data_IF_677347361518
#
_entry.id   IF_677347361518
#
_cell.length_a   1.000
_cell.length_b   1.000
_cell.length_c   1.000
_cell.angle_alpha   90.00
_cell.angle_beta   90.00
_cell.angle_gamma   90.00
#
_symmetry.space_group_name_H-M   'P 1'
#
loop_
_entity.id
_entity.type
_entity.pdbx_description
1 polymer ?
#
# COMPACT_ATOMS: atom_id res chain seq x y z
N UNK A 1 -83.90 27.27 -16.17
CA UNK A 1 -83.62 28.82 -16.79
C UNK A 1 -82.18 29.42 -16.36
N UNK A 2 -81.18 29.80 -16.94
CA UNK A 2 -80.03 30.26 -16.95
C UNK A 2 -79.97 31.02 -15.16
N UNK A 3 -78.35 30.87 -14.73
CA UNK A 3 -76.82 31.34 -15.34
C UNK A 3 -76.63 31.66 -13.64
N UNK A 4 -75.27 30.55 -14.14
CA UNK A 4 -73.53 31.46 -13.89
C UNK A 4 -73.59 32.65 -13.42
N UNK A 5 -72.49 32.42 -12.55
CA UNK A 5 -71.46 33.37 -12.44
C UNK A 5 -70.59 33.50 -11.05
N UNK A 6 -69.62 32.70 -10.73
CA UNK A 6 -68.42 32.97 -11.12
C UNK A 6 -67.54 33.43 -9.43
N UNK A 7 -66.52 32.78 -9.38
CA UNK A 7 -65.35 33.12 -8.87
C UNK A 7 -64.14 32.36 -8.78
N UNK A 8 -62.83 32.71 -9.36
CA UNK A 8 -61.63 31.73 -9.85
C UNK A 8 -60.31 31.44 -8.24
N UNK A 9 -59.73 30.12 -8.65
CA UNK A 9 -58.74 30.04 -8.76
C UNK A 9 -57.91 30.59 -7.36
N UNK A 10 -56.99 29.85 -6.44
CA UNK A 10 -55.32 29.95 -6.73
C UNK A 10 -54.76 28.96 -5.40
N UNK A 11 -53.35 28.53 -6.35
CA UNK A 11 -52.85 27.14 -5.66
C UNK A 11 -52.50 27.08 -4.60
N UNK A 12 -51.92 26.06 -3.92
CA UNK A 12 -50.69 25.40 -3.83
C UNK A 12 -50.54 24.10 -3.46
N UNK A 13 -49.68 23.23 -4.42
CA UNK A 13 -49.42 22.17 -3.85
C UNK A 13 -48.45 22.18 -2.60
N UNK A 14 -48.77 21.28 -1.61
CA UNK A 14 -47.95 20.76 -0.50
C UNK A 14 -47.47 19.03 -0.62
N UNK A 15 -46.18 19.22 -0.96
CA UNK A 15 -45.56 18.37 -0.25
C UNK A 15 -45.99 16.98 -0.12
N UNK A 16 -45.31 15.89 -1.16
CA UNK A 16 -44.71 14.55 -1.19
C UNK A 16 -43.20 14.80 -1.69
N UNK A 17 -42.44 14.52 -0.69
CA UNK A 17 -40.61 14.43 -0.93
C UNK A 17 -40.11 14.40 0.50
N UNK A 18 -40.45 13.03 1.08
CA UNK A 18 -40.00 13.14 2.43
C UNK A 18 -39.39 11.18 2.75
N UNK A 19 -38.40 11.30 1.44
CA UNK A 19 -37.53 10.01 0.77
C UNK A 19 -35.85 10.42 0.60
N UNK A 20 -35.40 11.39 1.23
CA UNK A 20 -33.62 12.06 0.86
C UNK A 20 -32.75 10.90 1.69
N UNK A 21 -32.07 10.14 0.89
CA UNK A 21 -30.96 10.25 1.57
C UNK A 21 -30.44 9.31 2.83
N UNK A 22 -30.94 8.16 3.50
CA UNK A 22 -30.02 7.77 4.57
C UNK A 22 -28.81 7.15 3.59
N UNK A 23 -27.83 7.71 3.59
CA UNK A 23 -26.71 7.17 3.61
C UNK A 23 -26.39 5.91 4.23
N UNK A 24 -26.14 4.95 3.59
CA UNK A 24 -26.19 3.58 4.08
C UNK A 24 -24.15 3.53 4.61
N UNK A 25 -24.18 3.78 5.96
CA UNK A 25 -22.99 3.31 6.66
C UNK A 25 -22.64 1.90 5.69
N UNK A 26 -21.26 2.16 5.36
CA UNK A 26 -20.68 0.91 4.59
C UNK A 26 -20.50 0.49 5.58
N UNK A 27 -21.64 -0.94 6.06
CA UNK A 27 -21.05 -2.03 6.54
C UNK A 27 -20.32 -2.40 6.91
N UNK A 28 -19.46 -2.48 8.37
CA UNK A 28 -18.25 -2.51 8.36
C UNK A 28 -18.29 -4.17 8.26
N UNK A 29 -16.96 -4.58 7.27
CA UNK A 29 -16.99 -5.96 6.84
C UNK A 29 -17.20 -7.05 8.35
N UNK A 30 -17.75 -8.44 8.35
CA UNK A 30 -17.77 -9.39 9.23
C UNK A 30 -16.54 -9.95 8.85
N UNK A 31 -15.42 -9.68 10.40
CA UNK A 31 -14.13 -10.80 11.07
C UNK A 31 -14.92 -11.85 11.73
N UNK A 32 -16.13 -12.23 11.45
CA UNK A 32 -16.22 -13.24 13.02
C UNK A 32 -15.82 -14.76 12.35
N UNK A 33 -15.93 -14.80 11.42
CA UNK A 33 -15.87 -16.29 10.96
C UNK A 33 -14.30 -16.82 9.87
N UNK A 34 -13.12 -15.85 10.42
CA UNK A 34 -12.24 -16.37 9.67
C UNK A 34 -11.55 -17.41 10.86
N UNK A 35 -10.84 -18.24 10.28
CA UNK A 35 -10.21 -19.57 11.01
C UNK A 35 -8.76 -18.62 11.49
N UNK A 36 -8.51 -19.26 12.37
CA UNK A 36 -7.08 -19.55 13.07
C UNK A 36 -6.50 -19.83 12.67
N UNK A 37 -4.66 -18.92 12.15
CA UNK A 37 -3.77 -19.44 11.60
C UNK A 37 -2.64 -19.23 12.14
N UNK A 38 -1.29 -19.99 12.18
CA UNK A 38 -0.28 -20.33 12.50
C UNK A 38 0.48 -19.36 11.71
N UNK A 39 1.49 -18.48 11.23
CA UNK A 39 2.30 -18.33 9.86
C UNK A 39 3.09 -19.48 10.20
N UNK A 40 3.39 -19.76 8.26
CA UNK A 40 4.60 -20.70 7.66
C UNK A 40 5.12 -20.28 7.11
N UNK A 41 5.27 -18.14 7.21
CA UNK A 41 6.21 -17.32 6.60
C UNK A 41 8.32 -17.80 7.37
N UNK A 42 8.70 -17.14 6.67
CA UNK A 42 10.26 -16.91 7.16
C UNK A 42 10.16 -16.37 8.30
N UNK A 43 10.99 -16.46 9.22
CA UNK A 43 10.90 -15.44 10.42
C UNK A 43 10.91 -13.83 10.44
N UNK A 44 11.40 -13.18 9.46
CA UNK A 44 11.62 -11.98 8.79
C UNK A 44 10.09 -11.31 8.22
N UNK A 45 9.21 -12.63 7.84
CA UNK A 45 8.09 -12.23 7.37
C UNK A 45 7.03 -12.13 8.26
N UNK A 46 7.04 -12.91 9.25
CA UNK A 46 5.68 -13.48 10.43
C UNK A 46 5.72 -12.22 11.17
N UNK A 47 6.05 -10.93 11.04
CA UNK A 47 5.80 -9.65 11.92
C UNK A 47 5.94 -9.85 13.36
N UNK A 48 6.93 -11.01 13.74
CA UNK A 48 7.56 -11.20 14.75
C UNK A 48 8.53 -9.85 15.98
N UNK A 49 8.78 -10.39 17.12
CA UNK A 49 9.72 -9.40 17.94
C UNK A 49 10.21 -9.90 18.94
N UNK A 50 11.65 -9.72 18.74
CA UNK A 50 12.62 -9.70 20.29
C UNK A 50 12.54 -8.55 21.04
N UNK A 51 12.52 -9.78 22.26
CA UNK A 51 13.18 -8.26 23.50
C UNK A 51 14.79 -8.04 23.63
N UNK A 52 15.06 -7.05 23.53
CA UNK A 52 16.46 -6.72 23.50
C UNK A 52 17.19 -6.22 25.48
N UNK A 53 18.24 -6.05 25.43
CA UNK A 53 18.96 -6.49 26.68
C UNK A 53 18.38 -4.95 27.49
N UNK A 54 17.75 -3.86 26.71
CA UNK A 54 17.39 -2.88 27.41
C UNK A 54 15.70 -3.07 27.78
N UNK A 55 14.69 -4.04 27.78
CA UNK A 55 13.93 -4.71 27.53
C UNK A 55 12.89 -4.09 26.65
N UNK A 56 13.46 -3.25 25.88
CA UNK A 56 12.86 -2.37 24.50
C UNK A 56 12.51 -3.87 23.47
N UNK A 57 11.60 -3.76 22.78
CA UNK A 57 10.80 -4.47 21.79
C UNK A 57 11.47 -4.06 20.17
N UNK A 58 12.56 -4.91 19.62
CA UNK A 58 12.80 -4.72 18.20
C UNK A 58 11.94 -5.42 17.64
N UNK A 59 11.52 -4.95 15.99
CA UNK A 59 10.48 -6.47 15.49
C UNK A 59 11.51 -7.34 14.36
N UNK A 60 11.61 -7.75 14.10
CA UNK A 60 11.95 -9.57 13.60
C UNK A 60 11.46 -8.79 11.78
N UNK A 61 12.74 -8.72 11.16
CA UNK A 61 12.36 -8.42 9.98
C UNK A 61 13.29 -8.41 8.86
N UNK A 62 13.41 -8.05 7.66
CA UNK A 62 14.51 -8.28 6.58
C UNK A 62 15.67 -7.19 6.84
N UNK A 63 16.72 -7.63 6.84
CA UNK A 63 18.21 -7.00 6.46
C UNK A 63 17.38 -5.42 6.08
N UNK A 64 18.09 -4.55 6.75
CA UNK A 64 17.90 -2.82 6.13
C UNK A 64 16.62 -2.28 6.49
N UNK A 65 15.37 -3.05 7.18
CA UNK A 65 14.47 -2.57 7.72
C UNK A 65 14.36 -2.10 8.60
N UNK A 66 13.40 -0.79 9.13
CA UNK A 66 13.28 -0.33 10.30
C UNK A 66 12.94 -1.69 11.32
N UNK A 67 13.54 -1.59 12.25
CA UNK A 67 13.10 -2.34 13.28
C UNK A 67 12.43 -1.68 14.44
N UNK A 68 12.17 -0.77 14.42
CA UNK A 68 10.82 0.09 15.60
C UNK A 68 10.08 -0.46 15.65
N UNK A 69 9.43 -0.45 16.67
CA UNK A 69 8.17 -0.97 16.93
C UNK A 69 7.11 0.50 17.34
N UNK A 70 6.15 0.13 16.00
CA UNK A 70 4.97 0.76 16.33
C UNK A 70 3.95 0.47 16.92
N UNK A 71 4.05 -0.06 18.34
CA UNK A 71 2.45 -1.19 18.64
C UNK A 71 1.72 -0.16 19.73
N UNK A 72 1.73 1.41 19.56
CA UNK A 72 1.27 2.76 19.46
C UNK A 72 0.06 2.56 18.86
N UNK A 73 0.24 2.49 17.37
CA UNK A 73 -0.38 2.50 16.42
C UNK A 73 -0.74 1.54 15.38
N UNK A 74 -2.23 1.36 15.04
CA UNK A 74 -3.00 0.43 14.72
C UNK A 74 -2.36 0.01 13.30
N UNK A 75 -2.49 -0.90 13.30
CA UNK A 75 -2.24 -1.76 11.90
C UNK A 75 -3.69 -2.21 10.58
N UNK A 76 -3.07 -3.28 10.15
CA UNK A 76 -4.06 -3.76 9.51
C UNK A 76 -4.72 -4.98 9.50
N UNK A 77 -4.24 -5.70 10.69
CA UNK A 77 -4.98 -6.86 11.18
C UNK A 77 -6.43 -6.49 11.58
N UNK A 78 -7.25 -7.19 11.44
CA UNK A 78 -8.52 -6.93 11.55
C UNK A 78 -9.25 -7.01 12.98
N UNK A 79 -8.45 -7.50 13.72
CA UNK A 79 -8.58 -7.63 15.52
C UNK A 79 -8.31 -6.61 16.24
N UNK A 80 -7.16 -5.67 15.24
CA UNK A 80 -7.30 -4.63 15.80
C UNK A 80 -7.98 -3.56 16.02
N UNK A 81 -8.77 -3.49 17.16
CA UNK A 81 -9.42 -2.51 17.46
C UNK A 81 -9.21 -1.40 18.04
N UNK A 82 -7.43 -0.79 17.79
CA UNK A 82 -6.72 0.93 18.49
C UNK A 82 -7.56 1.48 16.84
N UNK A 83 -7.94 3.25 17.88
CA UNK A 83 -8.60 3.86 17.18
C UNK A 83 -6.80 4.82 15.80
N UNK A 84 -7.88 5.43 15.10
CA UNK A 84 -6.46 6.62 14.32
C UNK A 84 -5.84 7.71 16.01
N UNK A 85 -5.03 8.34 15.35
CA UNK A 85 -4.71 9.32 15.99
C UNK A 85 -5.91 10.06 16.19
N UNK A 86 -6.06 10.55 17.35
CA UNK A 86 -7.42 11.97 17.32
C UNK A 86 -7.28 13.12 16.80
N UNK A 87 -8.06 13.47 16.19
CA UNK A 87 -7.98 15.03 15.50
C UNK A 87 -7.92 15.76 16.25
N UNK A 88 -6.49 16.64 16.38
CA UNK A 88 -6.02 17.48 17.66
C UNK A 88 -5.88 18.68 16.93
N UNK A 89 -6.63 20.14 17.91
CA UNK A 89 -6.51 21.43 17.36
C UNK A 89 -5.17 21.95 18.29
N UNK A 90 -4.02 22.12 17.92
CA UNK A 90 -3.10 22.91 18.76
C UNK A 90 -2.96 24.08 18.38
N UNK A 91 -2.36 25.23 19.21
CA UNK A 91 -2.24 26.30 19.52
C UNK A 91 -0.22 26.45 19.44
N UNK A 92 -0.01 27.34 18.63
CA UNK A 92 1.20 27.64 18.43
C UNK A 92 1.49 28.60 20.00
N UNK A 93 2.81 28.11 20.41
CA UNK A 93 3.28 29.28 21.89
C UNK A 93 3.30 30.54 21.82
N UNK A 94 2.68 31.63 22.20
CA UNK A 94 2.66 33.02 21.98
C UNK A 94 4.27 33.47 21.93
N UNK A 95 4.42 34.53 21.05
CA UNK A 95 5.61 34.58 21.29
C UNK A 95 7.06 33.74 20.59
N UNK A 96 6.65 32.96 20.37
CA UNK A 96 7.31 31.53 19.38
C UNK A 96 8.06 32.05 18.31
N UNK A 97 9.50 32.27 18.26
CA UNK A 97 9.98 32.70 17.25
C UNK A 97 10.90 31.22 16.81
N UNK A 98 10.72 31.16 15.40
CA UNK A 98 11.91 29.85 14.98
C UNK A 98 13.08 30.22 14.17
N UNK A 99 13.65 29.23 14.06
CA UNK A 99 14.93 29.24 13.18
C UNK A 99 14.70 28.62 12.05
N UNK A 100 14.48 29.86 11.40
CA UNK A 100 14.41 29.27 9.55
C UNK A 100 15.47 28.27 8.98
N UNK A 101 16.50 28.57 8.97
CA UNK A 101 17.75 27.56 9.05
C UNK A 101 17.15 25.89 9.78
N UNK A 102 16.90 25.99 10.81
CA UNK A 102 16.54 24.51 11.23
C UNK A 102 15.01 24.15 10.84
N UNK A 103 13.83 24.91 10.20
CA UNK A 103 13.02 24.45 9.40
C UNK A 103 13.19 23.70 8.61
N UNK A 104 14.50 24.83 7.39
CA UNK A 104 14.52 23.91 6.53
C UNK A 104 15.17 22.73 6.42
N UNK A 105 16.09 22.76 7.17
CA UNK A 105 17.07 21.48 7.67
C UNK A 105 16.11 20.20 8.20
N UNK A 106 14.93 19.95 8.53
CA UNK A 106 13.67 19.61 9.11
C UNK A 106 12.76 19.39 7.98
N UNK A 107 12.18 20.54 6.85
CA UNK A 107 11.96 19.74 5.56
C UNK A 107 12.46 18.88 4.80
N UNK A 108 13.89 18.71 4.78
CA UNK A 108 14.65 17.80 4.27
C UNK A 108 15.31 17.07 4.45
N UNK A 109 14.26 16.42 6.33
CA UNK A 109 15.32 15.49 6.81
C UNK A 109 14.23 14.32 6.11
N UNK A 110 15.04 13.04 5.40
CA UNK A 110 14.67 11.96 5.07
C UNK A 110 14.15 10.77 6.34
N UNK A 111 15.23 11.00 7.77
CA UNK A 111 14.51 10.42 8.78
C UNK A 111 13.76 10.48 9.72
N UNK A 112 13.32 11.88 9.94
CA UNK A 112 11.84 12.61 10.17
C UNK A 112 10.83 12.67 9.68
N UNK A 113 10.55 13.82 9.20
CA UNK A 113 9.80 14.20 8.27
C UNK A 113 9.92 14.33 6.64
N UNK A 114 10.08 13.34 5.72
CA UNK A 114 10.44 13.79 4.40
C UNK A 114 9.68 14.82 3.44
N UNK A 115 8.94 15.89 4.19
CA UNK A 115 8.33 16.99 3.50
C UNK A 115 8.66 16.98 2.14
N UNK A 116 9.83 17.28 1.92
CA UNK A 116 10.36 17.03 -0.04
C UNK A 116 10.02 16.25 -0.26
N UNK A 117 9.18 14.93 -0.35
CA UNK A 117 9.06 13.79 -0.79
C UNK A 117 7.36 13.85 -1.02
N UNK A 118 7.10 15.05 -0.56
CA UNK A 118 5.59 15.33 -1.03
C UNK A 118 5.41 16.72 -1.96
N UNK A 119 6.17 17.67 -1.11
CA UNK A 119 6.15 19.21 -1.63
C UNK A 119 7.37 19.73 -2.61
N UNK A 120 7.51 20.54 -3.03
CA UNK A 120 8.30 21.42 -3.79
C UNK A 120 8.78 22.40 -2.96
N UNK A 121 9.66 22.64 -2.85
CA UNK A 121 10.12 23.93 -2.21
C UNK A 121 11.74 24.65 -3.24
N UNK A 122 12.16 25.66 -3.13
CA UNK A 122 13.27 26.14 -3.70
C UNK A 122 14.81 25.22 -3.39
N UNK A 123 15.60 24.91 -4.43
CA UNK A 123 16.99 25.04 -3.47
C UNK A 123 17.39 23.53 -4.51
N UNK A 124 18.77 23.55 -4.71
CA UNK A 124 19.45 22.71 -5.71
C UNK A 124 19.43 21.10 -5.08
N UNK A 125 19.78 21.09 -3.80
CA UNK A 125 19.72 20.10 -3.00
C UNK A 125 18.67 19.25 -2.81
N UNK A 126 16.82 19.88 -3.14
CA UNK A 126 15.77 19.18 -3.27
C UNK A 126 15.85 18.03 -4.35
N UNK A 127 16.60 17.02 -4.57
CA UNK A 127 16.58 15.83 -5.17
C UNK A 127 16.67 14.33 -4.45
N UNK A 128 15.80 13.36 -5.03
CA UNK A 128 14.80 14.10 -6.19
C UNK A 128 13.54 14.48 -4.94
N UNK A 129 12.89 15.64 -5.37
CA UNK A 129 11.49 16.29 -4.95
C UNK A 129 10.16 15.62 -5.85
N UNK A 130 9.15 15.75 -4.89
CA UNK A 130 7.74 14.83 -5.31
C UNK A 130 6.77 15.92 -5.11
N UNK A 131 5.46 15.43 -5.73
CA UNK A 131 4.69 16.52 -6.48
C UNK A 131 2.97 15.82 -5.68
N UNK A 132 3.24 14.98 -4.99
CA UNK A 132 1.70 14.62 -4.07
C UNK A 132 1.06 15.65 -3.51
N UNK A 133 1.73 16.49 -2.44
CA UNK A 133 1.55 17.67 -2.38
C UNK A 133 1.80 19.14 -3.05
N UNK A 134 1.11 20.24 -2.79
CA UNK A 134 1.53 21.14 -3.04
C UNK A 134 2.49 22.02 -3.33
N UNK A 135 2.93 22.51 -3.85
CA UNK A 135 4.49 23.21 -4.08
C UNK A 135 4.22 24.72 -2.88
N UNK A 136 5.42 24.48 -2.04
CA UNK A 136 5.49 26.03 -1.17
C UNK A 136 6.05 26.56 -1.52
N UNK A 137 6.72 26.83 -2.95
CA UNK A 137 7.55 27.75 -2.91
C UNK A 137 7.29 29.42 -2.88
N UNK A 138 5.97 29.85 -3.00
CA UNK A 138 5.36 30.82 -2.80
C UNK A 138 4.29 30.72 -1.64
N UNK A 139 4.53 30.15 -0.86
CA UNK A 139 3.30 30.21 0.64
C UNK A 139 3.21 31.15 1.35
N UNK A 140 4.51 31.85 1.32
CA UNK A 140 4.27 32.85 2.35
C UNK A 140 3.77 34.34 1.60
N UNK A 141 3.82 34.03 0.26
CA UNK A 141 3.18 35.24 -0.42
C UNK A 141 1.69 35.20 -0.08
N UNK A 142 0.90 34.22 0.39
CA UNK A 142 -0.10 34.04 1.04
C UNK A 142 -0.72 34.54 2.38
N UNK A 143 -0.03 35.08 2.89
CA UNK A 143 -0.03 35.67 4.35
C UNK A 143 -0.57 34.86 5.05
N UNK A 144 -0.48 33.82 5.32
CA UNK A 144 -1.55 32.99 6.11
C UNK A 144 -0.56 33.28 7.57
N UNK A 145 -1.50 33.13 8.50
CA UNK A 145 -1.06 33.18 9.85
C UNK A 145 -0.16 32.09 10.37
N UNK A 146 1.05 32.34 11.13
CA UNK A 146 2.11 31.52 11.60
C UNK A 146 0.95 30.23 12.70
N UNK A 147 0.06 30.58 13.43
CA UNK A 147 -0.72 29.59 13.72
C UNK A 147 -1.58 28.87 12.97
N UNK A 148 -1.82 29.32 11.84
CA UNK A 148 -2.82 28.40 10.77
C UNK A 148 -1.76 26.95 10.37
N UNK A 149 -0.23 27.92 9.67
CA UNK A 149 0.96 26.89 9.62
C UNK A 149 1.12 26.09 10.19
N UNK A 150 1.12 26.30 11.77
CA UNK A 150 1.45 25.90 12.57
C UNK A 150 0.58 24.64 12.69
N UNK A 151 -1.34 25.08 12.77
CA UNK A 151 -2.17 23.77 13.06
C UNK A 151 -1.66 22.78 11.97
N UNK A 152 -1.54 23.82 10.35
CA UNK A 152 -1.52 22.40 9.38
C UNK A 152 -0.35 21.85 9.51
N UNK A 153 0.61 21.72 10.46
CA UNK A 153 1.36 20.75 10.26
C UNK A 153 1.46 19.88 11.25
N UNK A 154 0.52 20.57 12.33
CA UNK A 154 0.25 19.91 13.61
C UNK A 154 -1.29 18.68 13.24
N UNK A 155 -1.69 18.74 12.70
CA UNK A 155 -3.15 18.07 12.26
C UNK A 155 -3.77 18.76 11.21
N UNK A 156 -3.67 18.53 9.50
CA UNK A 156 -4.16 19.46 9.15
C UNK A 156 -5.78 18.62 8.88
N UNK A 157 -6.41 17.60 9.78
CA UNK A 157 -7.70 17.09 9.25
C UNK A 157 -8.21 17.91 10.34
N UNK A 158 -7.81 19.05 10.66
CA UNK A 158 -8.63 20.22 11.57
C UNK A 158 -9.60 21.03 10.55
N UNK A 159 -8.79 21.18 9.57
CA UNK A 159 -9.47 21.91 8.02
C UNK A 159 -9.51 21.41 6.80
N UNK A 160 -8.82 19.50 6.76
CA UNK A 160 -8.95 19.11 6.12
C UNK A 160 -9.44 17.67 6.30
N UNK A 161 -9.80 17.05 6.59
CA UNK A 161 -10.43 15.79 7.00
C UNK A 161 -10.31 14.89 6.42
N UNK A 162 -10.09 14.87 4.80
CA UNK A 162 -9.71 14.19 4.04
C UNK A 162 -8.96 14.10 3.61
N UNK A 163 -7.72 15.09 4.22
CA UNK A 163 -5.86 15.10 3.75
C UNK A 163 -4.78 13.69 3.73
N UNK A 164 -4.59 14.11 2.57
CA UNK A 164 -3.27 12.98 3.01
C UNK A 164 -1.91 13.43 3.68
N UNK A 165 -2.08 14.42 3.91
CA UNK A 165 -0.65 15.14 4.95
C UNK A 165 -0.56 14.32 6.25
N UNK A 166 0.14 13.96 6.86
CA UNK A 166 0.27 12.89 8.15
C UNK A 166 0.23 14.01 9.11
N UNK A 167 -0.62 13.50 10.14
CA UNK A 167 -0.65 14.33 11.19
C UNK A 167 0.42 14.65 12.44
N UNK A 168 1.35 15.56 11.74
CA UNK A 168 2.65 15.35 12.34
C UNK A 168 2.98 15.47 14.06
N UNK A 169 2.18 16.47 14.06
CA UNK A 169 1.97 16.71 15.71
C UNK A 169 1.64 15.65 16.77
N UNK A 170 -0.15 15.72 16.17
CA UNK A 170 -0.38 14.71 17.00
C UNK A 170 0.07 13.34 16.73
N UNK A 171 1.08 13.05 15.76
CA UNK A 171 1.33 11.83 15.67
C UNK A 171 2.97 11.57 16.79
N UNK A 172 2.92 12.38 17.21
CA UNK A 172 4.65 13.17 18.26
C UNK A 172 5.79 12.97 16.96
N UNK A 173 5.76 13.45 15.76
CA UNK A 173 6.37 13.24 15.26
C UNK A 173 7.83 14.15 15.21
N UNK A 174 7.05 15.49 14.98
CA UNK A 174 7.83 16.83 15.30
C UNK A 174 7.17 17.40 16.62
N UNK A 175 8.22 18.04 17.17
CA UNK A 175 7.96 18.67 18.62
C UNK A 175 7.00 20.00 18.36
N UNK A 176 7.01 20.86 19.57
CA UNK A 176 5.92 22.46 19.02
C UNK A 176 7.15 23.55 18.94
N UNK A 177 8.63 23.12 19.34
CA UNK A 177 9.57 23.47 18.42
C UNK A 177 10.09 23.25 17.41
N UNK A 178 10.10 22.64 16.48
CA UNK A 178 10.61 21.85 15.53
C UNK A 178 9.16 22.35 14.50
N UNK A 179 8.19 22.54 14.80
CA UNK A 179 6.75 22.64 13.83
C UNK A 179 7.10 24.43 14.19
N UNK A 180 7.37 25.07 15.03
CA UNK A 180 7.67 26.64 15.19
C UNK A 180 8.77 26.77 14.22
N UNK A 181 9.98 26.18 13.81
CA UNK A 181 10.88 26.36 13.25
C UNK A 181 10.12 26.19 11.71
N UNK A 182 9.75 24.97 11.33
CA UNK A 182 9.15 24.79 10.38
C UNK A 182 8.54 25.70 9.33
N UNK A 183 7.48 26.68 10.57
CA UNK A 183 6.56 27.77 10.41
C UNK A 183 7.58 28.88 10.01
N UNK A 184 8.19 29.14 10.59
CA UNK A 184 9.39 30.12 10.06
C UNK A 184 10.22 29.71 8.87
N UNK A 185 10.38 29.14 8.60
CA UNK A 185 10.62 28.53 7.33
C UNK A 185 10.24 28.83 5.95
N UNK A 186 8.60 28.14 6.46
CA UNK A 186 7.90 28.48 5.10
C UNK A 186 7.56 30.16 5.03
N UNK A 187 7.47 30.69 6.10
CA UNK A 187 7.19 32.02 6.12
C UNK A 187 8.36 32.85 5.19
N UNK A 188 9.38 32.09 4.97
CA UNK A 188 10.75 32.60 3.73
C UNK A 188 10.37 32.36 2.44
N UNK A 189 9.71 31.58 2.05
CA UNK A 189 9.52 30.97 0.42
C UNK A 189 8.17 32.17 0.02
N UNK A 190 8.53 33.16 -0.95
CA UNK A 190 8.21 34.56 -1.18
C UNK A 190 8.20 34.51 -3.02
N UNK A 191 8.70 33.24 -3.47
CA UNK A 191 8.90 33.40 -5.23
C UNK A 191 8.91 32.19 -5.85
N UNK A 192 8.00 32.03 -7.07
CA UNK A 192 8.05 30.80 -7.59
C UNK A 192 9.37 30.42 -7.92
N UNK A 193 9.59 28.84 -8.06
CA UNK A 193 10.61 28.43 -8.52
C UNK A 193 11.35 29.30 -10.25
N UNK A 194 12.22 29.05 -10.08
CA UNK A 194 12.94 29.48 -11.46
C UNK A 194 12.82 27.79 -11.92
N UNK A 195 12.40 28.77 -13.50
CA UNK A 195 12.60 27.83 -14.45
C UNK A 195 13.66 26.75 -14.08
N UNK A 196 13.10 25.30 -13.91
CA UNK A 196 13.82 24.13 -13.86
C UNK A 196 14.44 23.92 -15.38
N UNK A 197 16.18 23.81 -15.47
CA UNK A 197 16.62 23.55 -16.82
C UNK A 197 16.51 21.95 -17.04
N UNK A 198 16.44 21.22 -15.84
CA UNK A 198 16.97 19.63 -16.28
C UNK A 198 15.25 18.95 -15.98
N UNK A 199 14.80 18.52 -16.81
CA UNK A 199 13.43 18.01 -16.88
C UNK A 199 13.48 16.92 -16.12
N UNK A 200 14.36 16.18 -15.82
CA UNK A 200 14.53 14.89 -14.99
C UNK A 200 14.68 15.72 -13.44
N UNK A 201 14.86 16.92 -12.98
CA UNK A 201 15.01 17.29 -11.67
C UNK A 201 13.55 17.54 -10.84
N UNK A 202 12.27 18.35 -12.19
CA UNK A 202 11.63 18.48 -11.56
C UNK A 202 10.17 17.53 -11.78
N UNK A 203 9.30 17.49 -10.65
CA UNK A 203 8.94 16.25 -10.32
C UNK A 203 7.38 16.28 -11.47
N UNK A 204 7.07 17.49 -12.15
CA UNK A 204 6.49 17.59 -13.07
C UNK A 204 6.64 17.36 -14.75
N UNK A 205 8.08 17.45 -14.89
CA UNK A 205 8.65 17.56 -16.25
C UNK A 205 9.75 16.08 -15.77
N UNK A 206 10.07 15.42 -15.46
CA UNK A 206 10.39 13.81 -15.02
C UNK A 206 10.01 12.79 -15.44
N UNK A 207 10.95 12.38 -16.68
CA UNK A 207 10.20 10.98 -17.42
C UNK A 207 9.82 10.14 -16.78
N UNK A 208 8.72 9.39 -16.89
CA UNK A 208 8.26 8.55 -16.01
C UNK A 208 8.60 7.64 -16.94
N UNK A 209 9.10 6.47 -15.57
CA UNK A 209 10.15 5.02 -16.25
C UNK A 209 9.44 4.16 -16.74
N UNK A 210 9.91 3.98 -18.45
CA UNK A 210 9.15 3.19 -19.04
C UNK A 210 9.33 1.64 -18.68
N UNK A 211 9.83 1.61 -17.86
CA UNK A 211 9.84 -0.18 -17.33
C UNK A 211 11.55 -0.69 -17.48
N UNK A 212 11.69 -1.91 -17.43
CA UNK A 212 13.08 -2.51 -16.93
C UNK A 212 13.81 -3.08 -18.05
N UNK A 213 12.70 -3.19 -19.99
CA UNK A 213 12.97 -4.25 -21.19
C UNK A 213 12.04 -5.42 -20.32
N UNK A 214 12.14 -5.79 -21.43
CA UNK A 214 11.75 -7.95 -21.46
C UNK A 214 11.39 -8.30 -19.96
N UNK A 215 10.60 -8.70 -19.56
CA UNK A 215 10.63 -9.75 -18.20
C UNK A 215 10.60 -11.08 -18.15
N UNK A 216 10.90 -11.38 -19.67
CA UNK A 216 10.99 -12.57 -19.79
C UNK A 216 12.44 -12.95 -20.39
N UNK A 217 13.48 -12.16 -20.89
CA UNK A 217 14.77 -12.12 -21.13
C UNK A 217 15.76 -12.33 -19.38
N UNK A 218 15.93 -13.63 -19.65
CA UNK A 218 16.88 -13.75 -18.40
C UNK A 218 18.09 -13.46 -18.42
N UNK A 219 18.51 -12.06 -19.16
CA UNK A 219 19.65 -10.76 -19.05
C UNK A 219 19.32 -10.02 -18.57
N UNK A 220 17.76 -9.26 -18.33
CA UNK A 220 17.61 -8.38 -17.86
C UNK A 220 16.52 -8.77 -16.68
N UNK A 221 16.28 -10.24 -16.57
CA UNK A 221 15.35 -10.95 -15.36
C UNK A 221 15.95 -12.06 -14.99
N UNK A 222 16.93 -11.82 -13.91
CA UNK A 222 17.57 -13.12 -13.71
C UNK A 222 16.10 -14.27 -12.73
N UNK A 223 15.19 -13.70 -12.41
CA UNK A 223 14.27 -14.60 -12.06
C UNK A 223 14.31 -15.76 -12.53
N UNK A 224 13.49 -15.78 -14.28
CA UNK A 224 13.50 -16.49 -15.21
C UNK A 224 14.36 -17.61 -14.69
N UNK A 225 15.39 -17.46 -14.99
CA UNK A 225 16.25 -18.31 -14.63
C UNK A 225 16.56 -18.99 -13.07
N UNK A 226 16.36 -18.83 -11.93
CA UNK A 226 15.86 -18.54 -10.46
C UNK A 226 14.60 -19.97 -10.65
N UNK A 227 13.35 -19.66 -11.63
CA UNK A 227 12.36 -20.36 -11.59
C UNK A 227 12.44 -21.66 -12.50
N UNK A 228 13.27 -21.40 -13.69
CA UNK A 228 13.44 -22.77 -14.48
C UNK A 228 14.43 -23.74 -14.07
N UNK A 229 15.76 -23.32 -12.88
CA UNK A 229 15.75 -23.78 -11.81
C UNK A 229 15.00 -24.31 -10.83
N UNK A 230 14.10 -23.97 -10.38
CA UNK A 230 13.04 -24.39 -9.73
C UNK A 230 12.40 -25.74 -10.09
N UNK A 231 12.52 -26.21 -11.32
CA UNK A 231 11.60 -27.55 -11.94
C UNK A 231 12.68 -28.58 -11.01
N UNK A 232 13.78 -28.28 -10.65
CA UNK A 232 14.48 -29.32 -10.05
C UNK A 232 13.12 -29.28 -8.49
N UNK A 233 13.01 -28.36 -7.92
CA UNK A 233 11.94 -28.29 -6.85
C UNK A 233 11.16 -29.55 -7.00
N UNK A 234 10.24 -29.22 -7.99
CA UNK A 234 8.99 -29.82 -8.55
C UNK A 234 9.51 -31.36 -9.15
N UNK A 235 10.64 -31.11 -8.97
CA UNK A 235 10.47 -33.39 -9.55
C UNK A 235 11.61 -34.13 -8.26
N UNK A 236 12.23 -33.29 -7.55
CA UNK A 236 12.67 -33.76 -5.80
C UNK A 236 11.24 -34.31 -5.14
N UNK A 237 11.80 -35.48 -4.63
CA UNK A 237 11.35 -36.14 -3.69
C UNK A 237 11.50 -35.19 -2.02
N UNK A 238 10.35 -35.02 -1.54
CA UNK A 238 10.50 -34.59 0.01
C UNK A 238 10.33 -35.81 0.97
N UNK A 239 10.44 -35.73 2.31
CA UNK A 239 10.64 -37.00 3.19
C UNK A 239 9.49 -37.26 3.06
N UNK A 240 8.20 -37.26 2.78
CA UNK A 240 6.97 -38.46 2.02
C UNK A 240 7.51 -39.52 1.01
N UNK A 241 8.19 -39.27 0.42
CA UNK A 241 8.60 -40.01 -0.62
C UNK A 241 8.14 -39.60 -2.13
N UNK A 242 7.33 -38.14 -1.91
CA UNK A 242 6.36 -37.80 -3.07
C UNK A 242 7.25 -36.48 -3.65
N UNK A 243 7.24 -36.59 -4.77
CA UNK A 243 7.44 -35.12 -5.76
C UNK A 243 6.15 -34.43 -6.38
N UNK A 244 5.77 -32.95 -6.41
CA UNK A 244 4.90 -32.46 -7.27
C UNK A 244 4.60 -33.27 -8.97
N UNK A 245 5.60 -33.48 -9.22
CA UNK A 245 5.57 -34.77 -10.45
C UNK A 245 4.85 -35.33 -10.36
N UNK A 246 4.76 -36.42 -9.68
CA UNK A 246 3.92 -37.73 -9.23
C UNK A 246 3.01 -37.69 -9.13
N UNK A 247 2.06 -36.11 -8.90
CA UNK A 247 0.92 -36.19 -8.59
C UNK A 247 0.30 -35.21 -9.71
N UNK A 248 0.84 -34.46 -10.37
CA UNK A 248 0.87 -33.20 -11.54
C UNK A 248 1.35 -33.63 -12.49
N UNK A 249 0.89 -34.50 -13.38
CA UNK A 249 1.40 -35.17 -14.71
C UNK A 249 1.47 -34.66 -15.67
N UNK A 250 2.60 -34.43 -16.41
CA UNK A 250 3.04 -33.67 -17.51
C UNK A 250 3.54 -32.50 -17.65
N UNK A 251 4.29 -32.31 -16.31
CA UNK A 251 5.33 -31.26 -15.84
C UNK A 251 4.67 -30.26 -15.63
N UNK A 252 5.20 -29.47 -15.06
CA UNK A 252 4.42 -27.94 -14.62
C UNK A 252 3.82 -27.09 -15.56
N UNK A 253 4.76 -27.21 -16.91
CA UNK A 253 3.58 -26.23 -18.14
C UNK A 253 2.74 -26.84 -18.61
N UNK A 254 2.37 -28.02 -18.48
CA UNK A 254 1.19 -28.86 -18.47
C UNK A 254 -0.10 -28.94 -17.53
N UNK A 255 0.56 -29.14 -16.57
CA UNK A 255 -0.28 -28.99 -15.54
C UNK A 255 -0.92 -27.85 -14.56
N UNK A 256 0.00 -27.24 -14.65
CA UNK A 256 -0.20 -25.44 -14.04
C UNK A 256 -0.84 -24.42 -14.71
N UNK A 257 -1.24 -24.82 -16.06
CA UNK A 257 -1.49 -23.85 -17.07
C UNK A 257 -3.15 -23.35 -16.82
N UNK A 258 -2.99 -21.90 -16.46
CA UNK A 258 -4.62 -21.67 -16.09
C UNK A 258 -4.62 -21.46 -14.75
N UNK A 259 -3.67 -21.81 -13.84
CA UNK A 259 -3.81 -22.35 -12.23
C UNK A 259 -4.06 -20.87 -11.88
N UNK A 260 -2.49 -19.98 -12.27
CA UNK A 260 -2.36 -19.04 -11.68
C UNK A 260 -3.48 -17.87 -11.84
N UNK A 261 -3.69 -18.03 -13.06
CA UNK A 261 -5.12 -16.85 -13.48
C UNK A 261 -6.08 -17.06 -12.63
N UNK A 262 -6.17 -17.43 -11.77
CA UNK A 262 -7.86 -17.81 -10.88
C UNK A 262 -7.44 -17.65 -9.39
N UNK A 263 -5.85 -17.42 -9.18
CA UNK A 263 -5.23 -16.87 -7.82
C UNK A 263 -5.36 -14.84 -7.59
N UNK A 264 -5.24 -14.72 -6.25
CA UNK A 264 -5.48 -15.60 -5.18
C UNK A 264 -7.15 -16.06 -5.03
N UNK A 265 -7.65 -16.86 -4.07
CA UNK A 265 -8.46 -17.69 -4.61
C UNK A 265 -9.37 -18.26 -2.78
N UNK A 266 -10.61 -18.08 -2.54
CA UNK A 266 -10.68 -19.24 -0.95
C UNK A 266 -10.49 -20.42 -1.56
N UNK A 267 -9.41 -21.05 -0.80
CA UNK A 267 -9.05 -22.79 -0.87
C UNK A 267 -9.89 -23.13 0.59
N UNK A 268 -11.46 -23.64 0.11
CA UNK A 268 -12.48 -24.32 1.25
C UNK A 268 -11.31 -24.90 2.16
N UNK A 269 -10.52 -25.94 1.73
CA UNK A 269 -9.89 -26.93 2.56
C UNK A 269 -9.83 -25.95 4.28
N UNK A 270 -9.03 -24.72 3.50
CA UNK A 270 -8.62 -24.32 4.97
C UNK A 270 -9.15 -23.16 5.30
N UNK A 271 -10.70 -22.53 4.42
CA UNK A 271 -11.92 -21.71 4.80
C UNK A 271 -11.42 -20.06 4.38
N UNK A 272 -10.21 -20.11 4.06
CA UNK A 272 -9.74 -18.48 3.73
C UNK A 272 -9.31 -18.42 2.56
N UNK A 273 -9.01 -17.00 2.21
CA UNK A 273 -8.44 -16.79 0.54
C UNK A 273 -6.77 -17.03 1.02
N UNK A 274 -6.30 -17.54 -0.36
CA UNK A 274 -4.69 -18.27 -0.48
C UNK A 274 -4.23 -17.46 -1.59
N UNK A 275 -3.20 -17.08 -1.49
CA UNK A 275 -2.28 -16.98 -3.15
C UNK A 275 -2.09 -18.14 -3.22
N UNK A 276 -1.19 -17.84 -3.95
CA UNK A 276 -0.10 -19.42 -4.85
C UNK A 276 0.68 -19.48 -3.97
N UNK A 277 1.91 -18.87 -3.55
CA UNK A 277 2.75 -18.49 -2.33
C UNK A 277 2.01 -19.42 -0.98
N UNK A 278 1.23 -18.80 -0.82
CA UNK A 278 0.39 -19.49 0.32
C UNK A 278 0.24 -20.91 0.30
N UNK A 279 -0.24 -21.31 -1.05
CA UNK A 279 -1.05 -22.80 -1.01
C UNK A 279 0.10 -23.78 -0.81
N UNK A 280 1.26 -23.31 -1.57
CA UNK A 280 2.44 -24.08 -1.49
C UNK A 280 3.08 -24.22 -0.27
N UNK A 281 3.03 -23.14 0.61
CA UNK A 281 3.54 -23.43 2.29
C UNK A 281 2.57 -24.67 2.91
N UNK A 282 1.49 -24.99 2.57
CA UNK A 282 0.94 -26.03 3.27
C UNK A 282 0.42 -27.01 2.63
N UNK A 283 1.06 -27.07 1.08
CA UNK A 283 0.52 -28.10 0.17
C UNK A 283 1.48 -28.95 0.16
N UNK A 284 2.50 -28.41 -0.03
CA UNK A 284 4.09 -29.46 0.03
C UNK A 284 4.48 -29.99 1.06
N UNK A 285 4.56 -29.15 2.81
CA UNK A 285 4.63 -30.40 3.63
C UNK A 285 3.85 -31.42 3.59
N UNK A 286 2.36 -31.27 3.13
CA UNK A 286 1.34 -31.98 3.77
C UNK A 286 1.51 -33.41 2.73
N UNK A 287 1.78 -33.41 1.31
CA UNK A 287 1.91 -33.89 0.62
C UNK A 287 3.27 -34.95 0.09
N UNK A 288 4.05 -33.88 0.46
CA UNK A 288 5.86 -34.00 0.06
C UNK A 288 6.05 -34.45 0.97
N UNK A 289 6.13 -33.76 2.05
CA UNK A 289 7.11 -33.53 3.27
C UNK A 289 7.98 -32.40 3.13
N UNK A 290 8.16 -32.16 2.37
CA UNK A 290 9.21 -30.52 2.14
C UNK A 290 8.35 -29.46 2.38
N UNK A 291 9.42 -28.72 3.11
CA UNK A 291 9.03 -27.38 3.91
C UNK A 291 9.28 -26.25 2.86
N UNK A 292 8.26 -25.41 2.62
CA UNK A 292 8.18 -24.74 1.45
C UNK A 292 7.80 -23.36 2.00
N UNK A 293 8.39 -22.69 3.31
CA UNK A 293 7.75 -21.09 4.01
C UNK A 293 7.81 -20.13 3.37
N UNK A 294 6.65 -19.37 3.70
CA UNK A 294 5.97 -18.48 2.60
C UNK A 294 7.74 -17.13 2.70
N UNK A 295 7.62 -16.54 1.55
CA UNK A 295 8.78 -15.72 1.11
C UNK A 295 10.13 -16.26 1.12
N UNK A 296 10.08 -17.56 1.58
CA UNK A 296 11.82 -18.22 1.41
C UNK A 296 11.84 -18.26 -0.35
N UNK A 297 13.23 -18.28 -0.73
CA UNK A 297 13.80 -18.28 -1.93
C UNK A 297 13.14 -19.74 -2.63
N UNK A 298 12.62 -21.01 -2.31
CA UNK A 298 12.18 -22.02 -2.89
C UNK A 298 11.06 -21.97 -2.94
N UNK A 299 10.26 -21.09 -2.22
CA UNK A 299 8.44 -20.99 -2.81
C UNK A 299 8.77 -19.81 -3.49
N UNK A 300 8.99 -18.75 -3.26
CA UNK A 300 8.96 -17.74 -4.72
C UNK A 300 9.24 -18.22 -5.58
N UNK A 301 10.40 -18.88 -5.90
CA UNK A 301 10.90 -19.49 -6.97
C UNK A 301 9.90 -20.41 -7.87
N UNK A 302 9.55 -21.34 -7.12
CA UNK A 302 8.30 -22.39 -7.60
C UNK A 302 7.28 -21.73 -8.17
N UNK A 303 6.95 -20.80 -7.40
CA UNK A 303 5.88 -19.75 -7.43
C UNK A 303 5.81 -18.90 -8.72
N UNK A 304 7.17 -18.34 -9.10
CA UNK A 304 7.07 -17.44 -10.32
C UNK A 304 7.37 -18.44 -11.09
N UNK A 305 7.82 -19.90 -11.29
CA UNK A 305 7.72 -20.99 -12.46
C UNK A 305 6.13 -21.28 -13.13
N UNK A 306 5.63 -21.64 -11.48
CA UNK A 306 3.93 -21.99 -11.84
C UNK A 306 2.68 -20.82 -12.30
N UNK A 307 3.59 -18.98 -11.96
CA UNK A 307 3.11 -18.65 -12.74
C UNK A 307 3.05 -17.97 -14.19
N UNK A 308 4.28 -18.67 -14.52
CA UNK A 308 4.99 -18.20 -15.95
C UNK A 308 4.29 -19.09 -17.08
N UNK A 309 3.75 -20.28 -16.28
CA UNK A 309 3.22 -20.88 -17.41
C UNK A 309 1.90 -20.37 -18.08
N UNK A 310 1.18 -19.62 -17.16
CA UNK A 310 0.06 -19.37 -17.52
C UNK A 310 0.26 -17.77 -17.96
N UNK A 311 1.18 -16.96 -18.67
CA UNK A 311 1.33 -15.52 -18.94
C UNK A 311 0.91 -15.61 -20.29
N UNK A 312 0.51 -14.71 -20.54
CA UNK A 312 -0.28 -14.39 -21.52
C UNK A 312 -2.24 -14.73 -21.83
N UNK A 313 -2.56 -15.47 -20.47
CA UNK A 313 -4.20 -15.70 -20.04
C UNK A 313 -4.48 -14.67 -19.25
N UNK A 314 -5.57 -14.58 -19.48
CA UNK A 314 -6.79 -13.19 -18.66
C UNK A 314 -6.71 -13.64 -17.51
N UNK A 315 -6.25 -12.80 -16.30
CA UNK A 315 -6.61 -12.93 -15.01
C UNK A 315 -8.28 -12.79 -14.88
N UNK A 316 -8.58 -13.77 -14.29
CA UNK A 316 -10.15 -14.12 -13.93
C UNK A 316 -10.24 -14.56 -12.32
N UNK A 317 -9.83 -13.73 -11.23
CA UNK A 317 -10.26 -14.32 -10.17
C UNK A 317 -11.66 -14.11 -10.03
N UNK A 318 -12.31 -14.70 -9.49
CA UNK A 318 -13.87 -14.94 -8.63
C UNK A 318 -13.94 -13.13 -7.73
N UNK A 319 -14.84 -12.88 -8.54
CA UNK A 319 -15.70 -11.52 -7.82
C UNK A 319 -17.16 -11.98 -7.43
N UNK A 320 -18.06 -12.34 -7.91
CA UNK A 320 -19.17 -13.44 -7.60
C UNK A 320 -19.49 -13.86 -6.35
N UNK A 321 -18.95 -14.79 -6.10
CA UNK A 321 -19.41 -15.60 -4.95
C UNK A 321 -19.55 -14.72 -3.55
N UNK A 322 -20.50 -15.44 -3.07
CA UNK A 322 -20.37 -14.66 -1.46
C UNK A 322 -19.68 -14.66 -0.75
N UNK A 323 -18.56 -15.73 -1.18
CA UNK A 323 -16.98 -15.52 -0.56
C UNK A 323 -16.24 -14.67 -0.90
N UNK A 324 -16.31 -15.14 -2.09
CA UNK A 324 -15.44 -13.93 -2.67
C UNK A 324 -16.05 -12.69 -2.84
N UNK A 325 -17.16 -11.92 -2.65
CA UNK A 325 -17.74 -10.81 -2.32
C UNK A 325 -16.98 -9.93 -0.59
N UNK A 326 -17.65 -11.16 -0.01
CA UNK A 326 -17.18 -11.10 1.47
C UNK A 326 -15.35 -10.54 1.87
N UNK A 327 -14.87 -11.21 1.01
CA UNK A 327 -13.24 -11.38 1.08
C UNK A 327 -12.85 -9.95 0.33
N UNK A 328 -13.54 -9.92 -0.30
CA UNK A 328 -13.14 -8.53 -1.35
C UNK A 328 -13.78 -7.56 -0.90
N UNK A 329 -14.89 -7.39 -0.08
CA UNK A 329 -14.94 -6.05 0.69
C UNK A 329 -14.51 -5.95 2.02
N UNK A 330 -13.90 -7.08 2.29
CA UNK A 330 -12.73 -6.96 3.22
C UNK A 330 -11.80 -6.45 3.09
N UNK A 331 -11.00 -6.83 1.77
CA UNK A 331 -10.11 -6.01 1.53
C UNK A 331 -9.88 -4.91 0.60
N UNK A 332 -11.53 -4.19 0.70
CA UNK A 332 -11.56 -3.24 0.17
C UNK A 332 -10.82 -1.94 1.33
N UNK A 333 -11.68 -2.54 2.61
CA UNK A 333 -11.26 -2.26 3.70
C UNK A 333 -9.93 -1.51 4.14
N UNK A 334 -9.49 -2.84 4.22
CA UNK A 334 -8.21 -2.63 4.54
C UNK A 334 -7.42 -1.68 4.00
N UNK A 335 -7.61 -2.00 1.94
CA UNK A 335 -7.16 -0.77 1.05
C UNK A 335 -7.47 0.65 1.22
N UNK A 336 -8.76 1.10 2.19
CA UNK A 336 -8.89 2.31 2.38
C UNK A 336 -8.43 2.72 3.81
N UNK A 337 -8.16 1.39 5.11
CA UNK A 337 -8.05 1.66 6.25
C UNK A 337 -6.18 2.98 6.61
N UNK A 338 -6.44 3.74 7.40
CA UNK A 338 -5.34 4.27 7.44
C UNK A 338 -4.65 3.91 8.78
N UNK A 339 -3.30 3.98 8.77
CA UNK A 339 -2.67 3.09 9.78
C UNK A 339 -1.12 3.39 10.28
N UNK A 340 -0.41 3.24 10.88
CA UNK A 340 0.43 3.73 11.23
C UNK A 340 0.72 5.27 11.76
N UNK A 341 2.11 5.55 12.33
CA UNK A 341 2.60 6.73 12.73
C UNK A 341 2.00 7.91 11.65
N UNK A 342 1.80 7.59 10.00
CA UNK A 342 1.97 8.86 9.63
C UNK A 342 0.14 8.87 8.78
N UNK A 343 -0.89 7.54 9.59
CA UNK A 343 -2.23 7.86 9.44
C UNK A 343 -2.39 8.18 8.03
N UNK A 344 -2.01 6.65 7.19
CA UNK A 344 -2.31 6.60 5.53
C UNK A 344 -2.98 5.67 4.93
N UNK A 345 -3.67 5.53 4.29
CA UNK A 345 -4.46 4.59 3.72
C UNK A 345 -3.35 3.90 2.17
N UNK A 346 -3.71 2.85 1.60
CA UNK A 346 -3.17 2.08 0.39
C UNK A 346 -3.80 3.31 -0.63
N UNK A 347 -5.17 3.66 -0.11
CA UNK A 347 -5.64 4.45 -1.32
C UNK A 347 -5.23 5.66 -1.30
N UNK A 348 -4.88 6.55 -0.45
CA UNK A 348 -3.85 7.62 -0.26
C UNK A 348 -2.96 7.82 -1.21
N UNK A 349 -1.98 6.78 -1.69
CA UNK A 349 -1.20 6.94 -2.33
C UNK A 349 -1.05 6.73 -4.24
N UNK A 350 -2.37 5.25 -3.96
CA UNK A 350 -2.70 4.43 -5.22
C UNK A 350 -3.96 5.20 -5.88
N UNK A 351 -4.70 5.57 -5.36
CA UNK A 351 -5.89 5.94 -6.47
C UNK A 351 -5.40 7.22 -7.39
N UNK A 352 -6.26 7.92 -8.06
CA UNK A 352 -5.78 8.92 -9.28
C UNK A 352 -6.07 9.97 -8.44
N UNK A 353 -7.28 10.05 -7.84
CA UNK A 353 -8.08 11.38 -7.30
C UNK A 353 -6.54 11.88 -6.35
N UNK A 354 -5.85 10.86 -5.68
CA UNK A 354 -4.77 11.38 -4.64
C UNK A 354 -3.46 11.50 -4.87
N UNK A 355 -2.61 10.57 -4.57
CA UNK A 355 -1.37 10.27 -4.94
C UNK A 355 -0.64 9.47 -6.67
N UNK A 356 -1.80 8.80 -7.02
CA UNK A 356 -1.38 7.88 -8.00
C UNK A 356 -1.03 8.72 -9.20
N UNK A 357 0.08 8.52 -10.20
CA UNK A 357 0.62 9.20 -11.25
C UNK A 357 1.61 10.27 -10.90
N UNK A 358 1.95 10.52 -9.56
CA UNK A 358 2.84 11.52 -9.40
C UNK A 358 3.88 10.73 -8.29
N UNK A 359 4.80 11.78 -8.48
CA UNK A 359 6.22 11.28 -7.90
C UNK A 359 6.15 11.70 -6.43
N UNK A 360 6.45 10.50 -5.37
CA UNK A 360 6.57 10.91 -4.21
C UNK A 360 8.00 10.71 -4.13
N UNK A 361 8.93 11.87 -3.88
CA UNK A 361 10.61 12.20 -4.10
C UNK A 361 10.76 11.42 -5.63
N UNK A 362 12.01 10.64 -5.53
CA UNK A 362 12.15 9.61 -6.66
C UNK A 362 11.20 8.74 -7.30
N UNK A 363 10.22 8.19 -6.56
CA UNK A 363 9.46 7.20 -6.84
C UNK A 363 8.02 7.96 -7.67
N UNK A 364 7.81 7.20 -8.44
CA UNK A 364 6.27 7.62 -9.42
C UNK A 364 5.32 6.41 -9.00
N UNK A 365 4.44 6.95 -7.97
CA UNK A 365 3.06 6.51 -7.38
C UNK A 365 2.04 5.28 -9.00
N UNK A 366 2.14 4.11 -8.12
CA UNK A 366 1.24 3.17 -9.52
C UNK A 366 0.04 3.87 -8.65
N UNK A 367 -1.18 3.62 -9.88
CA UNK A 367 -1.98 3.71 -10.23
C UNK A 367 -3.01 2.74 -9.97
N UNK A 368 -4.06 2.39 -9.28
CA UNK A 368 -4.53 1.00 -8.59
C UNK A 368 -5.20 0.15 -10.14
N UNK A 369 -5.75 0.98 -10.39
CA UNK A 369 -6.52 1.41 -11.71
C UNK A 369 -6.04 0.44 -13.25
N UNK A 370 -4.61 1.41 -13.01
CA UNK A 370 -3.58 0.69 -13.88
C UNK A 370 -2.98 -0.87 -13.58
N UNK A 371 -3.94 -1.64 -12.96
CA UNK A 371 -3.34 -3.32 -12.47
C UNK A 371 -1.97 -2.76 -11.53
N UNK A 372 -1.58 -3.85 -10.49
CA UNK A 372 -1.28 -3.57 -9.28
C UNK A 372 -0.02 -5.02 -9.25
N UNK A 373 -1.29 -6.44 -9.26
CA UNK A 373 -0.85 -7.81 -9.11
C UNK A 373 -0.06 -8.63 -10.73
N UNK A 374 -0.79 -8.16 -11.46
CA UNK A 374 -0.57 -9.38 -12.43
C UNK A 374 0.55 -9.79 -13.30
N UNK A 375 2.11 -8.81 -12.40
CA UNK A 375 3.14 -9.18 -12.74
C UNK A 375 3.87 -9.54 -11.60
N UNK A 376 3.27 -9.62 -9.94
CA UNK A 376 4.40 -10.59 -9.22
C UNK A 376 4.20 -12.05 -9.64
N UNK A 377 4.86 -12.60 -8.72
CA UNK A 377 6.36 -11.52 -8.33
C UNK A 377 7.50 -11.33 -9.29
N UNK A 378 8.23 -10.62 -8.66
CA UNK A 378 9.27 -9.33 -9.77
C UNK A 378 10.76 -9.59 -9.05
N UNK A 379 10.95 -9.45 -9.92
CA UNK A 379 12.72 -9.05 -9.90
C UNK A 379 12.64 -7.33 -9.05
N UNK A 380 13.69 -7.62 -7.54
CA UNK A 380 14.12 -6.06 -7.38
C UNK A 380 15.29 -6.13 -7.38
N UNK A 381 15.76 -5.10 -8.91
CA UNK A 381 17.04 -4.84 -9.17
C UNK A 381 17.79 -4.08 -8.81
N UNK A 382 17.04 -3.36 -7.34
CA UNK A 382 17.98 -2.72 -6.16
C UNK A 382 18.54 -3.66 -5.27
N UNK A 383 18.12 -4.70 -5.21
CA UNK A 383 18.40 -5.81 -4.01
C UNK A 383 18.51 -7.35 -4.85
N UNK A 384 18.46 -7.19 -6.19
CA UNK A 384 18.92 -8.87 -6.33
C UNK A 384 18.33 -9.95 -6.25
N UNK A 385 17.35 -9.53 -5.74
CA UNK A 385 15.89 -11.15 -5.23
C UNK A 385 14.59 -10.98 -5.64
N UNK A 386 13.94 -12.27 -6.13
CA UNK A 386 12.59 -12.34 -5.95
C UNK A 386 11.76 -11.55 -5.06
N UNK A 387 10.71 -10.57 -5.31
CA UNK A 387 9.72 -10.46 -4.49
C UNK A 387 7.96 -10.51 -5.11
N UNK A 388 7.26 -11.49 -3.46
CA UNK A 388 6.04 -11.27 -4.36
C UNK A 388 5.24 -9.82 -3.78
N UNK A 389 4.17 -9.91 -3.81
CA UNK A 389 3.39 -9.06 -3.56
C UNK A 389 3.03 -8.86 -2.25
N UNK A 390 3.40 -9.99 -0.97
CA UNK A 390 3.79 -10.33 0.32
C UNK A 390 4.69 -8.98 0.96
N UNK A 391 5.76 -9.30 0.29
CA UNK A 391 6.75 -8.58 0.76
C UNK A 391 6.68 -7.28 0.42
N UNK A 392 6.09 -6.51 -0.99
CA UNK A 392 5.97 -5.24 -1.22
C UNK A 392 4.93 -4.54 0.15
N UNK A 393 3.96 -5.70 0.39
CA UNK A 393 2.98 -4.92 1.05
C UNK A 393 3.47 -4.78 2.50
N UNK A 394 4.25 -5.60 2.68
CA UNK A 394 5.12 -5.76 4.29
C UNK A 394 6.41 -4.16 4.44
N UNK A 395 6.62 -4.43 2.77
CA UNK A 395 8.18 -2.65 2.71
C UNK A 395 7.01 -1.69 2.48
N UNK A 396 5.66 -1.69 2.28
CA UNK A 396 5.25 -0.37 2.51
C UNK A 396 4.67 -0.34 3.71
N UNK A 397 4.53 -1.00 4.93
CA UNK A 397 4.69 -0.35 6.26
C UNK A 397 5.72 0.29 6.67
N UNK A 398 6.48 0.28 6.07
CA UNK A 398 8.30 0.90 7.02
C UNK A 398 8.25 2.12 6.11
N UNK A 399 7.91 2.70 5.68
CA UNK A 399 7.69 4.58 5.32
C UNK A 399 6.18 5.13 6.11
N UNK A 400 4.98 4.08 6.50
CA UNK A 400 3.96 4.17 7.39
C UNK A 400 4.13 4.63 8.88
N UNK A 401 4.88 3.88 8.97
CA UNK A 401 5.65 3.86 10.66
C UNK A 401 4.38 2.87 10.78
N UNK A 402 3.97 1.74 10.78
CA UNK A 402 3.24 0.87 11.31
C UNK A 402 4.08 -0.53 10.90
N UNK A 403 3.34 -1.15 12.28
CA UNK A 403 3.83 -2.56 12.25
C UNK A 403 3.30 -3.67 11.26
N UNK A 404 3.99 -4.27 10.57
CA UNK A 404 3.55 -5.31 9.09
C UNK A 404 2.59 -6.77 10.11
N UNK A 405 2.07 -7.10 9.03
CA UNK A 405 1.17 -8.88 9.67
C UNK A 405 2.62 -9.59 8.92
N UNK A 406 2.02 -11.08 9.36
CA UNK A 406 3.37 -11.55 8.52
C UNK A 406 2.45 -11.67 7.40
N UNK A 407 3.22 -12.43 6.82
CA UNK A 407 3.38 -12.63 4.86
C UNK A 407 2.05 -12.91 4.03
N UNK A 408 1.34 -14.30 5.09
CA UNK A 408 0.67 -15.27 4.85
C UNK A 408 -0.52 -15.04 5.95
N UNK A 409 -1.15 -13.74 5.95
CA UNK A 409 -1.84 -13.60 6.97
C UNK A 409 -3.39 -12.79 6.00
N UNK A 410 -4.07 -13.30 6.81
CA UNK A 410 -5.55 -13.29 5.62
C UNK A 410 -5.83 -11.67 5.33
N UNK A 411 -5.30 -10.69 5.87
CA UNK A 411 -5.72 -9.54 5.58
C UNK A 411 -4.87 -9.25 4.41
N UNK A 412 -3.63 -9.45 4.61
CA UNK A 412 -3.16 -9.27 3.11
C UNK A 412 -3.66 -10.63 1.91
N UNK A 413 -3.65 -11.84 2.38
CA UNK A 413 -4.72 -12.52 1.50
C UNK A 413 -5.78 -12.01 0.49
N UNK A 414 -6.62 -11.06 1.15
CA UNK A 414 -7.94 -10.31 0.76
C UNK A 414 -7.39 -9.31 0.26
N UNK A 415 -6.86 -8.41 0.57
CA UNK A 415 -6.57 -7.32 0.36
C UNK A 415 -5.41 -7.29 -1.46
N UNK A 416 -4.72 -8.36 -1.62
CA UNK A 416 -4.08 -8.95 -2.74
C UNK A 416 -5.35 -9.31 -3.88
N UNK A 417 -6.37 -10.13 -3.21
CA UNK A 417 -7.44 -10.79 -3.52
C UNK A 417 -8.59 -9.40 -4.39
N UNK A 418 -8.39 -8.46 -3.52
CA UNK A 418 -9.07 -7.25 -4.01
C UNK A 418 -8.58 -5.89 -4.71
N UNK A 419 -6.88 -6.29 -5.00
CA UNK A 419 -5.79 -5.40 -5.89
C UNK A 419 -6.21 -6.03 -7.08
N UNK A 420 -6.06 -7.60 -7.32
CA UNK A 420 -5.92 -8.19 -8.23
C UNK A 420 -7.35 -8.10 -9.42
N UNK A 421 -8.43 -7.56 -8.46
CA UNK A 421 -9.85 -7.27 -9.32
C UNK A 421 -9.03 -6.16 -10.72
N UNK A 422 -8.69 -5.36 -10.20
CA UNK A 422 -8.08 -4.19 -11.28
C UNK A 422 -7.25 -4.99 -11.91
N UNK A 423 -6.81 -6.12 -12.47
CA UNK A 423 -5.65 -6.94 -13.21
C UNK A 423 -7.07 -7.93 -13.78
N UNK A 424 -8.54 -7.95 -13.66
CA UNK A 424 -9.43 -8.80 -14.59
C UNK A 424 -9.49 -8.58 -16.00
N UNK A 425 -9.41 -9.71 -16.65
CA UNK A 425 -9.44 -9.64 -18.24
C UNK A 425 -8.09 -9.12 -18.76
N UNK A 426 -6.72 -8.74 -18.18
CA UNK A 426 -5.49 -8.33 -17.81
C UNK A 426 -4.79 -9.60 -18.38
N UNK A 427 -3.85 -9.58 -19.65
CA UNK A 427 -2.88 -10.56 -19.40
C UNK A 427 -1.97 -10.76 -18.55
N UNK A 428 -1.65 -11.82 -17.70
CA UNK A 428 -0.79 -12.16 -16.69
C UNK A 428 0.87 -12.04 -16.98
N UNK A 429 1.48 -11.26 -16.31
CA UNK A 429 2.77 -11.15 -16.85
C UNK A 429 3.89 -11.02 -15.76
N UNK A 430 4.51 -12.54 -15.56
CA UNK A 430 5.10 -12.88 -14.36
C UNK A 430 6.34 -13.78 -15.07
N UNK A 431 7.40 -13.53 -14.46
CA UNK A 431 8.16 -12.64 -13.34
C UNK A 431 8.02 -10.62 -14.12
N UNK A 432 7.98 -9.73 -13.49
CA UNK A 432 7.70 -8.54 -13.56
C UNK A 432 8.94 -8.21 -13.35
N UNK A 433 9.52 -7.20 -13.51
CA UNK A 433 10.97 -6.35 -13.02
C UNK A 433 10.53 -4.77 -12.48
N UNK A 434 10.90 -4.98 -11.19
CA UNK A 434 10.70 -3.01 -10.63
C UNK A 434 12.02 -3.27 -9.90
N UNK A 435 12.29 -1.75 -9.48
CA UNK A 435 13.71 -1.25 -8.73
C UNK A 435 13.46 -1.06 -7.26
#
# INVERSE_FOLDING_TARGET
MRRAGARPLRLVALMALGAGCAATAAETPDYSNLPKWTSRAVPEARGDYRTLPDGKRAAVRYAGWTTRDFGTFRTYAYDDTRAEPPVQRATMPAGAVGDPPKGRALFLSRSKGPCVGCHLIPGADVWPAGSVGPDQSTIADRRLPDQYLYQVIWDPRVFFPNTTMPPWGTAGVFSTEEIVDLVAYLQTLKAPLAPETDADRSPFTRRRPVGFGDGLDATNNPAVLLAEDAESLWTARGSGGKACADCHEGGVRRAMRGVAVRYPKLVKAHGRVMSVEDFLAVHAPETTGRELPEESPENLHLTVLVKMVSNGLAVSVDTTSAEARAALARGKATFERRVGERNHACADCHTPERGANKFLGGRLLADVTSGMTRHFPVWRTSLGEVWDVRKRLQWCMTPLGANMLAADSVEYAELELYLTTFDNGRPLSVPGIRH
#
